data_IF_592172895773
#
_entry.id   IF_592172895773
#
_cell.length_a   1.000
_cell.length_b   1.000
_cell.length_c   1.000
_cell.angle_alpha   90.00
_cell.angle_beta   90.00
_cell.angle_gamma   90.00
#
_symmetry.space_group_name_H-M   'P 1'
#
loop_
_entity.id
_entity.type
_entity.pdbx_description
1 polymer ?
#
# COMPACT_ATOMS: atom_id res chain seq x y z
N UNK A 1 40.34 24.89 41.52
CA UNK A 1 39.92 23.61 42.75
C UNK A 1 38.37 22.97 42.46
N UNK A 2 37.61 23.57 41.09
CA UNK A 2 36.19 23.22 41.17
C UNK A 2 36.00 21.93 39.82
N UNK A 3 36.98 21.56 39.02
CA UNK A 3 37.18 20.17 38.51
C UNK A 3 36.85 18.72 38.94
N UNK A 4 37.62 18.55 40.27
CA UNK A 4 37.78 17.38 40.89
C UNK A 4 36.22 17.12 41.60
N UNK A 5 35.71 18.53 41.63
CA UNK A 5 34.20 18.34 42.52
C UNK A 5 33.66 17.55 41.23
N UNK A 6 33.25 18.03 40.56
CA UNK A 6 32.74 17.77 39.26
C UNK A 6 33.00 16.45 38.81
N UNK A 7 33.92 15.65 38.92
CA UNK A 7 34.17 14.27 38.29
C UNK A 7 33.52 13.51 39.18
N UNK A 8 34.05 14.20 41.30
CA UNK A 8 33.42 12.79 42.00
C UNK A 8 31.98 12.93 42.16
N UNK A 9 31.16 14.24 41.83
CA UNK A 9 29.68 14.27 41.78
C UNK A 9 29.42 13.58 40.41
N UNK A 10 29.92 13.67 39.44
CA UNK A 10 29.75 12.51 38.52
C UNK A 10 29.76 11.09 38.81
N UNK A 11 30.84 10.37 39.21
CA UNK A 11 31.01 9.14 39.90
C UNK A 11 29.96 8.59 40.71
N UNK A 12 29.19 9.57 41.21
CA UNK A 12 28.43 9.68 42.75
C UNK A 12 27.11 9.30 42.19
N UNK A 13 26.76 9.84 41.03
CA UNK A 13 25.70 10.03 39.90
C UNK A 13 25.54 8.42 39.72
N UNK A 14 26.37 7.73 39.10
CA UNK A 14 26.55 6.09 39.20
C UNK A 14 25.99 5.28 39.90
N UNK A 15 26.15 5.39 41.21
CA UNK A 15 25.40 4.90 42.34
C UNK A 15 24.42 4.66 42.47
N UNK A 16 23.47 5.51 41.68
CA UNK A 16 21.72 5.84 42.17
C UNK A 16 21.11 4.99 40.89
N UNK A 17 22.06 4.52 39.98
CA UNK A 17 21.14 4.33 38.53
C UNK A 17 20.37 2.94 38.59
N UNK A 18 19.36 2.25 38.49
CA UNK A 18 19.09 1.19 38.60
C UNK A 18 19.05 0.51 37.41
N UNK A 19 19.92 -0.76 36.97
CA UNK A 19 19.51 -1.38 35.62
C UNK A 19 18.18 -1.78 35.62
N UNK A 20 17.67 -1.39 33.93
CA UNK A 20 16.37 -1.90 33.20
C UNK A 20 16.24 -3.31 33.74
N UNK A 21 15.07 -3.71 33.71
CA UNK A 21 14.28 -5.31 34.30
C UNK A 21 14.50 -5.84 32.83
N UNK A 22 15.01 -7.33 32.72
CA UNK A 22 15.09 -8.17 31.29
C UNK A 22 13.28 -8.17 31.28
N UNK A 23 13.19 -7.68 30.15
CA UNK A 23 11.39 -8.43 29.68
C UNK A 23 12.15 -9.53 28.74
N UNK A 24 10.92 -10.59 28.72
CA UNK A 24 10.87 -11.96 28.11
C UNK A 24 10.26 -10.98 26.92
N UNK A 25 11.47 -11.44 25.50
CA UNK A 25 11.28 -10.61 24.27
C UNK A 25 10.19 -11.64 23.47
N UNK A 26 9.37 -10.43 23.04
CA UNK A 26 8.21 -11.26 22.37
C UNK A 26 8.75 -11.88 21.21
N UNK A 27 8.43 -13.23 21.16
CA UNK A 27 8.89 -13.82 19.77
C UNK A 27 10.40 -13.89 19.38
N UNK A 28 10.96 -14.24 20.62
CA UNK A 28 12.53 -14.38 20.25
C UNK A 28 13.02 -15.15 19.21
N UNK A 29 12.45 -16.65 19.02
CA UNK A 29 12.70 -17.30 17.82
C UNK A 29 11.31 -17.40 16.18
N UNK A 30 10.77 -16.22 16.22
CA UNK A 30 10.24 -16.39 15.09
C UNK A 30 10.91 -16.01 14.11
N UNK A 31 11.81 -14.66 14.51
CA UNK A 31 12.65 -14.41 12.60
C UNK A 31 13.36 -15.12 12.71
N UNK A 32 14.26 -16.08 13.17
CA UNK A 32 14.97 -17.62 12.74
C UNK A 32 14.58 -18.23 12.44
N UNK A 33 13.26 -18.65 12.26
CA UNK A 33 12.64 -19.51 11.71
C UNK A 33 13.16 -19.46 10.01
N UNK A 34 13.36 -20.40 9.00
CA UNK A 34 13.74 -20.35 7.52
C UNK A 34 12.13 -20.15 7.00
N UNK A 35 10.98 -20.27 7.34
CA UNK A 35 9.93 -19.62 6.62
C UNK A 35 8.46 -19.25 7.54
N UNK A 36 8.23 -18.08 7.17
CA UNK A 36 7.21 -17.49 7.79
C UNK A 36 5.89 -17.31 7.60
N UNK A 37 4.72 -17.41 7.96
CA UNK A 37 3.22 -17.19 6.81
C UNK A 37 2.77 -16.19 7.91
N UNK A 38 1.65 -14.68 6.74
CA UNK A 38 1.14 -13.97 7.32
C UNK A 38 0.39 -13.39 6.32
N UNK A 39 -0.30 -12.54 6.70
CA UNK A 39 -1.69 -12.00 5.64
C UNK A 39 -1.29 -10.31 5.76
N UNK A 40 -1.56 -9.62 4.67
CA UNK A 40 -1.76 -8.61 4.66
C UNK A 40 -3.16 -8.11 3.87
N UNK A 41 -3.78 -6.85 4.53
CA UNK A 41 -4.60 -6.33 4.68
C UNK A 41 -4.44 -5.01 3.86
N UNK A 42 -4.76 -4.27 2.31
CA UNK A 42 -4.87 -2.77 2.26
C UNK A 42 -5.90 -2.02 1.23
N UNK A 43 -5.67 -0.56 1.40
CA UNK A 43 -6.78 0.03 0.37
C UNK A 43 -5.79 0.09 -0.66
N UNK A 44 -6.58 0.13 -1.64
CA UNK A 44 -6.31 0.73 -3.50
C UNK A 44 -7.32 1.98 -4.14
N UNK A 45 -6.57 2.50 -4.80
CA UNK A 45 -7.51 3.30 -5.45
C UNK A 45 -7.09 2.61 -6.71
N UNK A 46 -8.08 2.83 -8.01
CA UNK A 46 -7.62 2.18 -9.30
C UNK A 46 -7.91 2.76 -10.50
N UNK A 47 -7.22 3.76 -10.73
CA UNK A 47 -7.33 5.10 -12.10
C UNK A 47 -7.12 4.16 -12.96
N UNK A 48 -7.34 4.54 -14.40
CA UNK A 48 -7.37 4.56 -15.63
C UNK A 48 -7.54 5.61 -16.79
N UNK A 49 -6.04 5.79 -17.56
CA UNK A 49 -5.99 6.73 -18.49
C UNK A 49 -6.33 6.25 -19.71
N UNK A 50 -6.81 6.79 -20.70
CA UNK A 50 -7.47 6.68 -22.13
C UNK A 50 -6.64 6.92 -22.69
N UNK A 51 -6.01 6.16 -24.00
CA UNK A 51 -5.69 6.92 -25.11
C UNK A 51 -6.45 6.88 -26.39
N UNK A 52 -6.85 8.51 -26.69
CA UNK A 52 -7.61 8.61 -27.63
C UNK A 52 -7.08 8.39 -29.32
N UNK A 53 -7.75 8.24 -30.01
CA UNK A 53 -7.24 8.60 -31.44
C UNK A 53 -8.48 9.41 -31.86
N UNK A 54 -7.76 10.97 -31.80
CA UNK A 54 -8.66 12.28 -32.44
C UNK A 54 -8.34 12.14 -34.11
N UNK A 55 -8.04 10.58 -34.56
CA UNK A 55 -8.26 10.96 -35.98
C UNK A 55 -9.05 9.78 -36.46
N UNK A 56 -10.05 9.41 -35.86
CA UNK A 56 -11.07 8.50 -36.43
C UNK A 56 -12.00 9.39 -36.32
N UNK A 57 -12.89 9.49 -37.82
CA UNK A 57 -14.32 10.51 -38.04
C UNK A 57 -15.41 10.18 -36.76
N UNK A 58 -15.19 8.98 -36.31
CA UNK A 58 -16.42 9.27 -34.89
C UNK A 58 -15.72 8.02 -33.70
N UNK A 59 -15.76 9.25 -32.80
CA UNK A 59 -15.06 7.92 -31.42
C UNK A 59 -15.60 8.65 -30.29
N UNK A 60 -15.77 7.98 -29.30
CA UNK A 60 -16.42 8.65 -28.05
C UNK A 60 -15.52 8.68 -26.97
N UNK A 61 -15.49 9.67 -26.18
CA UNK A 61 -14.68 10.13 -24.92
C UNK A 61 -14.77 9.40 -23.91
N UNK A 62 -13.93 8.47 -23.73
CA UNK A 62 -14.10 7.81 -22.03
C UNK A 62 -13.54 8.42 -20.77
N UNK A 63 -13.59 8.16 -20.29
CA UNK A 63 -13.24 8.94 -18.75
C UNK A 63 -14.00 8.03 -17.71
N UNK A 64 -12.92 8.30 -15.94
CA UNK A 64 -13.76 7.75 -15.07
C UNK A 64 -14.68 8.26 -14.11
N UNK A 65 -15.86 8.22 -14.50
CA UNK A 65 -16.76 9.24 -13.28
C UNK A 65 -15.54 9.56 -12.12
N UNK A 66 -15.54 8.52 -11.18
CA UNK A 66 -15.00 8.54 -9.82
C UNK A 66 -13.90 7.71 -9.59
N UNK A 67 -12.97 8.28 -9.02
CA UNK A 67 -12.17 6.91 -8.25
C UNK A 67 -12.81 6.37 -6.99
N UNK A 68 -13.20 5.16 -7.04
CA UNK A 68 -13.63 4.18 -6.38
C UNK A 68 -12.67 3.43 -5.23
N UNK A 69 -12.29 3.71 -4.06
CA UNK A 69 -12.00 2.73 -3.07
C UNK A 69 -12.13 1.24 -3.24
N UNK A 70 -11.07 0.86 -3.33
CA UNK A 70 -10.73 -1.07 -3.22
C UNK A 70 -10.09 -1.36 -2.31
N UNK A 71 -10.09 -2.72 -1.79
CA UNK A 71 -9.34 -3.30 -0.60
C UNK A 71 -8.51 -4.54 -1.49
N UNK A 72 -7.16 -5.07 -0.50
CA UNK A 72 -6.48 -6.02 -1.22
C UNK A 72 -6.22 -6.98 -0.08
N UNK A 73 -6.11 -8.66 -0.24
CA UNK A 73 -6.00 -8.97 0.66
C UNK A 73 -4.61 -10.04 0.40
N UNK A 74 -3.82 -10.14 1.34
CA UNK A 74 -2.87 -10.82 0.60
C UNK A 74 -1.90 -11.75 1.45
N UNK A 75 -1.48 -13.16 1.67
CA UNK A 75 -1.07 -14.19 2.12
C UNK A 75 0.44 -13.66 1.45
N UNK A 76 1.85 -13.05 3.39
CA UNK A 76 2.72 -13.31 2.89
C UNK A 76 3.70 -14.53 3.67
N UNK A 77 3.79 -15.14 2.08
CA UNK A 77 5.39 -16.36 2.60
C UNK A 77 6.64 -15.66 2.30
N UNK A 78 6.89 -15.86 3.76
CA UNK A 78 8.60 -15.17 3.55
C UNK A 78 9.41 -16.17 3.81
N UNK A 79 10.59 -16.39 3.11
CA UNK A 79 11.98 -17.31 3.17
C UNK A 79 12.53 -16.82 3.75
N UNK A 80 13.31 -16.88 4.42
CA UNK A 80 14.96 -16.65 5.54
C UNK A 80 15.75 -17.50 4.32
N UNK A 81 16.73 -16.64 3.36
CA UNK A 81 18.24 -17.39 2.59
C UNK A 81 19.05 -17.00 3.64
N UNK A 82 19.32 -15.99 4.09
CA UNK A 82 20.60 -15.32 5.34
C UNK A 82 20.09 -14.42 6.33
N UNK A 83 20.74 -14.32 7.44
CA UNK A 83 20.46 -13.13 8.39
C UNK A 83 19.91 -11.73 7.76
N UNK A 84 20.27 -11.28 7.05
CA UNK A 84 20.02 -10.44 6.09
C UNK A 84 19.23 -10.00 4.89
N UNK A 85 18.99 -11.09 4.58
CA UNK A 85 18.26 -11.64 3.16
C UNK A 85 17.31 -12.36 3.65
N UNK A 86 16.02 -11.83 2.93
CA UNK A 86 14.70 -12.87 3.04
C UNK A 86 14.24 -12.79 1.54
N UNK A 87 13.32 -13.31 0.85
CA UNK A 87 12.70 -13.71 -0.35
C UNK A 87 11.38 -14.08 0.02
N UNK A 88 10.73 -12.64 -0.39
CA UNK A 88 9.01 -12.56 -0.03
C UNK A 88 8.34 -12.76 -1.03
N UNK A 89 7.45 -13.66 -1.19
CA UNK A 89 6.29 -13.95 -1.98
C UNK A 89 4.76 -13.75 -1.37
N UNK A 90 4.00 -12.63 -2.38
CA UNK A 90 2.65 -11.88 -1.81
C UNK A 90 1.26 -12.09 -2.28
N UNK A 91 1.29 -13.38 -2.77
CA UNK A 91 -0.07 -13.95 -3.37
C UNK A 91 -1.29 -13.73 -2.96
N UNK A 92 -2.01 -13.11 -3.71
CA UNK A 92 -3.23 -12.42 -3.35
C UNK A 92 -4.05 -11.98 -4.29
N UNK A 93 -5.24 -11.33 -3.80
CA UNK A 93 -6.43 -10.95 -4.69
C UNK A 93 -6.64 -8.86 -4.45
N UNK A 94 -6.49 -8.36 -5.11
CA UNK A 94 -6.97 -6.96 -4.91
C UNK A 94 -8.82 -6.52 -5.80
N UNK A 95 -9.48 -6.51 -4.87
CA UNK A 95 -10.85 -5.69 -5.60
C UNK A 95 -10.43 -4.64 -5.30
N UNK A 96 -11.76 -4.13 -6.37
CA UNK A 96 -11.99 -2.90 -6.65
C UNK A 96 -12.84 -2.36 -7.89
N UNK A 97 -13.49 -1.28 -7.97
CA UNK A 97 -14.42 -0.96 -8.83
C UNK A 97 -13.92 0.02 -9.28
N UNK A 98 -14.49 -0.22 -11.00
CA UNK A 98 -14.39 1.52 -11.52
C UNK A 98 -16.02 2.05 -12.69
N UNK A 99 -15.94 2.78 -12.66
CA UNK A 99 -17.03 3.33 -13.52
C UNK A 99 -16.54 3.95 -14.72
N UNK A 100 -16.62 3.78 -15.82
CA UNK A 100 -16.00 4.29 -16.94
C UNK A 100 -17.25 4.99 -17.53
N UNK A 101 -17.19 6.20 -17.53
CA UNK A 101 -18.64 6.86 -18.27
C UNK A 101 -17.75 7.07 -20.06
N UNK A 102 -19.01 7.45 -21.17
CA UNK A 102 -18.75 7.41 -22.56
C UNK A 102 -19.14 9.06 -22.73
N UNK A 103 -18.40 9.88 -24.01
CA UNK A 103 -19.22 11.27 -23.67
C UNK A 103 -19.19 11.37 -25.19
N UNK A 104 -19.49 11.92 -25.67
CA UNK A 104 -19.82 12.55 -27.37
C UNK A 104 -18.66 13.41 -27.40
N UNK A 105 -17.98 13.64 -28.60
CA UNK A 105 -16.76 14.81 -28.93
C UNK A 105 -16.80 15.16 -30.24
N UNK A 106 -17.24 16.27 -29.91
CA UNK A 106 -17.40 17.12 -31.09
C UNK A 106 -16.81 18.34 -31.10
N UNK A 107 -15.87 18.66 -32.85
CA UNK A 107 -14.75 19.94 -32.45
C UNK A 107 -13.82 20.12 -31.30
N UNK A 108 -13.53 19.14 -30.89
CA UNK A 108 -12.92 19.60 -29.77
C UNK A 108 -13.58 19.27 -28.11
N UNK A 109 -14.70 19.72 -27.74
CA UNK A 109 -15.56 19.81 -26.78
C UNK A 109 -16.63 18.12 -26.16
N UNK A 110 -15.93 18.26 -25.18
CA UNK A 110 -16.77 16.79 -24.07
C UNK A 110 -18.16 16.95 -24.18
N UNK A 111 -19.14 16.17 -24.80
CA UNK A 111 -20.51 16.70 -24.41
C UNK A 111 -20.74 15.75 -23.61
N UNK A 112 -22.62 15.71 -23.49
CA UNK A 112 -23.21 15.24 -22.47
C UNK A 112 -22.91 13.20 -22.56
N UNK A 113 -22.71 12.74 -21.44
CA UNK A 113 -23.21 11.42 -21.10
C UNK A 113 -23.34 10.97 -21.95
N UNK A 114 -23.23 9.68 -22.74
CA UNK A 114 -23.87 8.64 -23.88
C UNK A 114 -23.50 7.43 -23.28
N UNK A 115 -25.01 7.17 -23.14
CA UNK A 115 -24.72 5.72 -23.16
C UNK A 115 -24.61 4.43 -24.53
N UNK A 116 -23.91 3.29 -24.14
CA UNK A 116 -23.62 2.72 -25.53
C UNK A 116 -24.74 1.91 -26.14
N UNK A 117 -25.26 2.34 -27.06
CA UNK A 117 -26.04 1.23 -27.84
C UNK A 117 -26.12 -0.48 -27.59
N UNK A 118 -27.18 -0.90 -27.20
CA UNK A 118 -26.85 -2.55 -27.10
C UNK A 118 -26.06 -3.43 -26.25
N UNK A 119 -25.16 -2.37 -25.21
CA UNK A 119 -24.26 -2.26 -24.10
C UNK A 119 -25.50 -3.04 -22.44
N UNK A 120 -26.04 -3.97 -22.30
CA UNK A 120 -26.78 -4.33 -21.13
C UNK A 120 -25.42 -4.09 -19.54
N UNK A 121 -26.10 -2.96 -19.22
CA UNK A 121 -24.95 -2.62 -18.13
C UNK A 121 -25.29 -4.02 -17.47
N UNK A 122 -24.16 -4.33 -16.81
CA UNK A 122 -23.98 -5.48 -16.18
C UNK A 122 -24.46 -4.92 -14.42
N UNK A 123 -25.85 -5.78 -14.19
CA UNK A 123 -26.58 -4.72 -13.40
C UNK A 123 -25.73 -5.01 -11.99
N UNK A 124 -25.46 -4.45 -10.95
CA UNK A 124 -24.80 -4.22 -9.66
C UNK A 124 -25.18 -5.79 -8.41
#
# INVERSE_FOLDING_TARGET
>A
MRKPILIISLLLFTLTVFAQTERPRNLTSFDSKRMHFGFTVGVNMMDMGFTRNYQAEDFLYADLNQLQPGFQVSIVSDLRLSENWNLRFLPGISFGSREIWYYEYDAGIVGDPREIPHVSNPVP
#
